data_IF_024783220480
#
_entry.id   IF_024783220480
#
_cell.length_a   1.000
_cell.length_b   1.000
_cell.length_c   1.000
_cell.angle_alpha   90.00
_cell.angle_beta   90.00
_cell.angle_gamma   90.00
#
_symmetry.space_group_name_H-M   'P 1'
#
loop_
_entity.id
_entity.type
_entity.pdbx_description
1 polymer ?
#
# COMPACT_ATOMS: atom_id res chain seq x y z
N UNK A 1 25.97 11.32 -4.84
CA UNK A 1 25.91 11.06 -6.77
C UNK A 1 27.48 11.07 -7.07
N UNK A 2 27.97 10.43 -6.54
CA UNK A 2 29.62 9.32 -7.76
C UNK A 2 30.11 8.50 -7.12
N UNK A 3 29.15 7.44 -6.29
CA UNK A 3 30.05 6.47 -5.86
C UNK A 3 28.45 5.07 -5.64
N UNK A 4 27.74 5.53 -6.27
CA UNK A 4 25.96 4.81 -7.03
C UNK A 4 26.19 4.16 -8.01
N UNK A 5 26.30 2.30 -8.07
CA UNK A 5 26.12 1.93 -9.31
C UNK A 5 24.74 1.83 -10.03
N UNK A 6 24.42 1.13 -11.04
CA UNK A 6 23.29 1.51 -11.68
C UNK A 6 22.03 1.42 -10.68
N UNK A 7 21.49 2.19 -11.18
CA UNK A 7 19.71 2.85 -10.78
C UNK A 7 19.22 0.95 -10.51
N UNK A 8 18.81 0.61 -8.87
CA UNK A 8 18.55 -0.83 -8.85
C UNK A 8 16.63 -0.86 -9.02
N UNK A 9 16.54 -1.76 -10.37
CA UNK A 9 15.51 -1.77 -10.53
C UNK A 9 14.19 -2.09 -9.79
N UNK A 10 13.10 -1.92 -10.37
CA UNK A 10 12.62 -2.00 -9.15
C UNK A 10 11.95 -3.50 -8.28
N UNK A 11 12.09 -4.96 -8.93
CA UNK A 11 12.41 -6.01 -8.49
C UNK A 11 14.03 -5.98 -7.21
N UNK A 12 14.78 -5.52 -7.39
CA UNK A 12 15.80 -5.33 -6.66
C UNK A 12 15.47 -4.73 -5.07
N UNK A 13 14.81 -3.60 -5.24
CA UNK A 13 14.70 -2.82 -4.24
C UNK A 13 13.59 -3.37 -3.33
N UNK A 14 12.54 -4.25 -4.25
CA UNK A 14 11.31 -5.00 -3.67
C UNK A 14 11.98 -5.95 -2.63
N UNK A 15 13.22 -6.65 -3.47
CA UNK A 15 13.77 -8.01 -2.94
C UNK A 15 14.52 -7.16 -1.52
N UNK A 16 15.50 -6.38 -1.68
CA UNK A 16 16.56 -5.54 -0.46
C UNK A 16 15.24 -4.63 0.45
N UNK A 17 14.04 -4.71 0.43
CA UNK A 17 13.19 -4.40 1.72
C UNK A 17 12.75 -5.17 2.18
N UNK A 18 12.04 -6.48 1.13
CA UNK A 18 11.78 -7.63 2.35
C UNK A 18 13.00 -8.25 2.99
N UNK A 19 13.83 -8.57 2.64
CA UNK A 19 15.35 -8.96 2.92
C UNK A 19 15.73 -8.35 4.07
N UNK A 20 15.53 -7.06 4.14
CA UNK A 20 16.11 -7.00 5.63
C UNK A 20 15.13 -5.99 6.56
N UNK A 21 13.82 -6.91 6.17
CA UNK A 21 12.42 -7.39 6.98
C UNK A 21 12.13 -8.27 7.75
N UNK A 22 12.61 -9.15 7.03
CA UNK A 22 12.35 -10.97 7.13
C UNK A 22 12.98 -11.35 9.00
N UNK A 23 14.22 -11.06 9.54
CA UNK A 23 14.53 -10.78 10.83
C UNK A 23 13.56 -10.93 11.60
N UNK A 24 12.53 -8.85 11.72
CA UNK A 24 11.63 -9.01 12.36
C UNK A 24 10.55 -9.57 12.16
N UNK A 25 9.99 -10.07 10.72
CA UNK A 25 8.69 -10.93 10.52
C UNK A 25 9.29 -12.45 11.24
N UNK A 26 10.41 -12.97 11.01
CA UNK A 26 10.89 -14.20 11.56
C UNK A 26 10.46 -14.22 13.25
N UNK A 27 11.17 -12.80 13.72
CA UNK A 27 10.86 -13.05 15.23
C UNK A 27 9.19 -12.67 15.57
N UNK A 28 8.35 -11.80 15.06
CA UNK A 28 7.47 -12.05 15.52
C UNK A 28 6.55 -13.02 15.06
N UNK A 29 6.60 -14.18 14.29
CA UNK A 29 6.45 -15.58 13.68
C UNK A 29 6.25 -16.51 15.27
N UNK A 30 7.45 -16.39 15.47
CA UNK A 30 8.11 -17.15 16.37
C UNK A 30 7.30 -16.71 17.59
N UNK A 31 7.03 -15.60 18.20
CA UNK A 31 6.58 -15.31 18.93
C UNK A 31 4.95 -15.46 19.32
N UNK A 32 4.32 -15.64 17.70
CA UNK A 32 3.24 -15.82 17.28
C UNK A 32 2.72 -17.56 17.75
N UNK A 33 3.81 -18.08 17.01
CA UNK A 33 3.83 -19.76 17.22
C UNK A 33 4.10 -20.26 18.73
N UNK A 34 4.79 -19.92 19.59
CA UNK A 34 4.39 -19.46 21.06
C UNK A 34 3.55 -19.31 22.24
N UNK A 35 2.92 -18.55 21.92
CA UNK A 35 1.81 -17.72 22.11
C UNK A 35 0.29 -18.43 21.40
N UNK A 36 0.41 -18.52 20.43
CA UNK A 36 -0.98 -18.78 20.04
C UNK A 36 -1.01 -20.05 19.10
N UNK A 37 -0.04 -20.56 19.24
CA UNK A 37 0.51 -22.04 18.13
C UNK A 37 0.19 -21.75 16.83
N UNK A 38 0.12 -22.99 16.00
CA UNK A 38 -0.09 -23.38 14.45
C UNK A 38 -1.56 -22.83 13.69
N UNK A 39 -1.52 -21.93 13.04
CA UNK A 39 -2.68 -21.15 12.34
C UNK A 39 -3.11 -22.06 11.64
N UNK A 40 -4.66 -22.00 11.83
CA UNK A 40 -5.43 -23.05 11.09
C UNK A 40 -5.16 -23.15 9.45
N UNK A 41 -5.51 -24.36 8.69
CA UNK A 41 -5.15 -24.21 6.87
C UNK A 41 -6.00 -22.97 6.33
N UNK A 42 -7.21 -23.09 6.70
CA UNK A 42 -8.16 -21.64 6.06
C UNK A 42 -7.45 -20.42 6.35
N UNK A 43 -6.86 -20.29 7.52
CA UNK A 43 -5.91 -18.98 7.70
C UNK A 43 -4.58 -19.00 6.61
N UNK A 44 -4.16 -19.88 7.35
CA UNK A 44 -2.61 -19.91 6.53
C UNK A 44 -3.17 -19.69 4.90
N UNK A 45 -4.39 -20.74 4.35
CA UNK A 45 -4.62 -20.19 3.07
C UNK A 45 -5.04 -18.53 2.25
N UNK A 46 -5.96 -18.15 3.30
CA UNK A 46 -6.50 -16.83 3.01
C UNK A 46 -5.28 -16.04 3.26
N UNK A 47 -3.94 -16.06 4.54
CA UNK A 47 -2.83 -15.28 4.35
C UNK A 47 -2.00 -15.64 3.50
N UNK A 48 -2.45 -16.50 2.49
CA UNK A 48 -1.07 -16.98 1.52
C UNK A 48 -1.84 -15.82 0.18
N UNK A 49 -3.22 -16.18 0.14
CA UNK A 49 -4.15 -15.18 -1.15
C UNK A 49 -3.48 -14.13 -0.56
N UNK A 50 -3.27 -13.16 0.19
CA UNK A 50 -3.29 -11.42 0.67
C UNK A 50 -1.72 -11.32 0.46
N UNK A 51 -0.78 -12.01 0.44
CA UNK A 51 0.74 -12.52 0.41
C UNK A 51 1.15 -12.48 -0.87
N UNK A 52 0.55 -13.00 -1.64
CA UNK A 52 0.72 -13.24 -2.98
C UNK A 52 0.02 -12.00 -3.58
N UNK A 53 -1.54 -11.95 -3.70
CA UNK A 53 -2.24 -10.60 -4.37
C UNK A 53 -1.54 -9.40 -4.21
N UNK A 54 -1.77 -8.72 -2.76
CA UNK A 54 -0.83 -7.73 -2.09
C UNK A 54 0.35 -7.21 -1.91
N UNK A 55 0.78 -8.38 -1.52
CA UNK A 55 2.70 -8.45 -0.75
C UNK A 55 3.35 -8.20 -2.14
N UNK A 56 2.92 -9.18 -3.28
CA UNK A 56 3.78 -9.53 -4.77
C UNK A 56 3.46 -8.92 -5.51
N UNK A 57 2.24 -8.98 -6.22
CA UNK A 57 1.55 -8.55 -7.05
C UNK A 57 1.27 -7.32 -7.14
N UNK A 58 0.52 -6.72 -6.50
CA UNK A 58 0.37 -5.24 -6.30
C UNK A 58 1.48 -4.15 -5.89
N UNK A 59 2.11 -4.54 -4.66
CA UNK A 59 3.43 -3.92 -4.51
C UNK A 59 4.63 -3.67 -5.57
N UNK A 60 4.66 -4.67 -6.32
CA UNK A 60 5.92 -4.73 -7.74
C UNK A 60 4.66 -3.43 -8.75
N UNK A 61 3.55 -4.02 -9.09
CA UNK A 61 2.71 -2.80 -9.81
C UNK A 61 3.25 -1.08 -9.32
N UNK A 62 2.64 -1.28 -8.00
CA UNK A 62 3.17 0.28 -7.32
C UNK A 62 4.46 0.83 -7.81
N UNK A 63 5.29 -0.32 -7.09
CA UNK A 63 6.54 0.47 -7.09
C UNK A 63 7.20 0.27 -8.88
N UNK A 64 6.78 0.05 -9.79
CA UNK A 64 6.83 -0.03 -11.43
C UNK A 64 6.48 1.19 -11.68
N UNK A 65 4.84 1.52 -11.23
CA UNK A 65 4.30 2.75 -11.65
C UNK A 65 5.33 3.89 -11.02
N UNK A 66 5.53 3.87 -9.66
CA UNK A 66 6.33 5.19 -9.53
C UNK A 66 7.53 5.22 -10.06
N UNK A 67 8.32 4.03 -10.24
CA UNK A 67 9.47 4.22 -11.21
C UNK A 67 9.49 4.70 -12.95
N UNK A 68 7.99 4.42 -13.07
CA UNK A 68 8.13 4.90 -14.44
C UNK A 68 7.71 6.87 -14.76
N UNK A 69 7.38 7.10 -13.58
CA UNK A 69 6.83 8.63 -13.31
C UNK A 69 7.82 9.08 -12.08
N UNK A 70 8.81 8.86 -12.01
CA UNK A 70 10.67 9.11 -11.53
C UNK A 70 10.71 10.31 -11.73
N UNK A 71 10.72 11.15 -12.81
CA UNK A 71 11.10 12.29 -13.60
C UNK A 71 9.84 13.26 -13.00
N UNK A 72 8.95 13.44 -12.73
CA UNK A 72 7.67 13.95 -12.60
C UNK A 72 7.25 13.86 -11.06
N UNK A 73 7.31 14.90 -10.00
CA UNK A 73 6.89 14.69 -8.71
C UNK A 73 5.54 14.88 -8.58
N UNK A 74 4.59 15.56 -9.81
CA UNK A 74 3.47 15.93 -10.13
C UNK A 74 2.81 14.23 -10.42
N UNK A 75 3.16 13.76 -11.20
CA UNK A 75 2.75 12.13 -11.67
C UNK A 75 3.21 11.31 -10.19
N UNK A 76 4.30 10.93 -9.58
CA UNK A 76 4.80 10.10 -8.36
C UNK A 76 3.61 10.84 -7.32
N UNK A 77 3.47 11.96 -7.30
CA UNK A 77 2.15 12.61 -6.07
C UNK A 77 1.11 11.70 -6.40
N UNK A 78 0.50 11.69 -7.44
CA UNK A 78 -1.02 11.33 -8.33
C UNK A 78 -1.05 9.75 -7.92
N UNK A 79 0.31 8.55 -8.34
CA UNK A 79 0.27 7.38 -8.42
C UNK A 79 0.46 7.45 -6.42
N UNK A 80 1.16 8.01 -5.65
CA UNK A 80 1.12 8.16 -4.70
C UNK A 80 -0.20 8.05 -3.50
N UNK A 81 -0.57 9.34 -4.29
CA UNK A 81 -2.07 9.56 -3.51
C UNK A 81 -3.00 8.23 -3.62
N UNK A 82 -3.04 7.21 -4.99
CA UNK A 82 -3.91 6.13 -5.13
C UNK A 82 -3.84 4.77 -3.94
N UNK A 83 -2.56 5.13 -3.05
CA UNK A 83 -2.50 4.18 -1.93
C UNK A 83 -3.46 4.67 -0.59
N UNK A 84 -3.85 6.01 -0.24
CA UNK A 84 -4.94 6.42 0.02
C UNK A 84 -6.19 5.80 -0.07
N UNK A 85 -6.69 4.98 -1.10
CA UNK A 85 -8.01 4.24 -1.72
C UNK A 85 -7.87 2.82 -0.98
N UNK A 86 -6.85 2.45 -0.87
CA UNK A 86 -6.21 0.82 -0.22
C UNK A 86 -7.64 1.46 1.23
N UNK A 87 -7.63 2.09 2.35
CA UNK A 87 -8.12 2.29 3.26
C UNK A 87 -9.35 2.38 2.67
N UNK A 88 -10.01 2.95 1.76
CA UNK A 88 -11.29 3.13 1.65
C UNK A 88 -11.82 1.48 1.18
N UNK A 89 -11.91 1.31 0.41
CA UNK A 89 -11.45 -0.34 -0.04
C UNK A 89 -11.82 -0.76 0.79
N UNK A 90 -11.00 -0.85 1.49
CA UNK A 90 -10.73 -2.23 2.77
C UNK A 90 -12.15 -1.75 3.68
N UNK A 91 -12.20 -0.29 3.93
CA UNK A 91 -13.52 -0.51 4.36
C UNK A 91 -14.84 -0.47 4.28
N UNK A 92 -15.09 -0.07 2.70
CA UNK A 92 -16.02 -0.86 1.77
C UNK A 92 -16.09 -1.97 2.06
N UNK A 93 -15.09 -2.77 1.32
CA UNK A 93 -15.12 -3.72 1.85
C UNK A 93 -15.58 -5.21 2.40
N UNK A 94 -14.86 -4.55 3.78
CA UNK A 94 -15.48 -4.66 4.90
C UNK A 94 -16.88 -4.47 5.73
N UNK A 95 -17.43 -3.52 5.50
CA UNK A 95 -19.30 -3.07 5.56
C UNK A 95 -19.83 -3.86 4.72
N UNK A 96 -19.37 -3.93 3.38
CA UNK A 96 -20.19 -4.71 2.40
C UNK A 96 -20.01 -6.09 1.72
N UNK A 97 -18.72 -6.48 1.86
CA UNK A 97 -18.37 -8.24 2.05
C UNK A 97 -18.64 -8.89 3.44
N UNK A 98 -17.68 -8.59 4.02
CA UNK A 98 -17.56 -9.15 5.79
C UNK A 98 -18.87 -8.81 6.57
N UNK A 99 -19.73 -7.68 6.56
CA UNK A 99 -20.97 -7.37 7.11
C UNK A 99 -20.87 -6.61 8.50
N UNK A 100 -19.20 -5.93 8.43
CA UNK A 100 -19.02 -5.65 9.01
C UNK A 100 -19.61 -4.44 9.97
N UNK A 101 -19.52 -3.83 10.89
CA UNK A 101 -20.13 -2.55 11.65
C UNK A 101 -19.99 -1.10 10.65
N UNK A 102 -20.75 -0.33 10.31
CA UNK A 102 -20.64 0.41 9.40
C UNK A 102 -19.56 1.96 10.62
N UNK A 103 -19.08 2.18 9.51
CA UNK A 103 -17.96 3.10 10.62
C UNK A 103 -18.69 4.40 12.08
N UNK A 104 -18.25 4.55 12.73
CA UNK A 104 -18.91 5.44 14.16
C UNK A 104 -18.42 7.01 13.61
N UNK A 105 -19.15 7.89 14.66
CA UNK A 105 -19.21 9.41 14.21
C UNK A 105 -18.05 9.78 13.93
N UNK A 106 -16.43 8.97 14.15
CA UNK A 106 -15.32 9.08 14.11
C UNK A 106 -14.40 8.74 13.04
N UNK A 107 -15.04 7.70 12.94
CA UNK A 107 -14.68 7.07 11.36
C UNK A 107 -15.35 7.75 10.51
N UNK A 108 -16.47 8.22 10.77
CA UNK A 108 -16.96 8.61 9.14
C UNK A 108 -16.29 10.28 9.19
N UNK A 109 -15.92 11.03 10.41
CA UNK A 109 -14.47 12.14 9.65
C UNK A 109 -13.16 11.86 9.56
N UNK A 110 -13.23 10.60 9.34
CA UNK A 110 -11.30 10.39 9.41
C UNK A 110 -12.15 10.10 7.73
N UNK A 111 -12.90 9.24 7.50
CA UNK A 111 -12.88 8.58 6.11
C UNK A 111 -13.19 10.16 4.93
N UNK A 112 -13.67 11.09 5.70
CA UNK A 112 -14.24 12.56 5.19
C UNK A 112 -12.85 13.11 5.02
N UNK A 113 -11.81 13.41 5.95
CA UNK A 113 -10.62 13.39 5.92
C UNK A 113 -9.60 12.73 4.83
N UNK A 114 -9.58 11.85 4.25
CA UNK A 114 -8.90 10.94 3.45
C UNK A 114 -9.57 11.70 2.25
N UNK A 115 -10.71 11.45 2.12
CA UNK A 115 -11.55 11.79 0.80
C UNK A 115 -11.27 13.40 0.20
N UNK A 116 -11.35 14.02 1.42
CA UNK A 116 -10.62 15.22 1.30
C UNK A 116 -9.24 15.78 0.92
N UNK A 117 -8.42 14.86 1.29
CA UNK A 117 -6.86 14.70 1.29
C UNK A 117 -6.57 14.67 -0.41
N UNK A 118 -7.58 13.43 -0.87
CA UNK A 118 -7.35 12.82 -1.87
C UNK A 118 -8.01 13.95 -3.24
N UNK A 119 -8.91 14.40 -2.83
CA UNK A 119 -9.77 15.63 -4.00
C UNK A 119 -8.36 16.98 -3.96
N UNK A 120 -7.91 17.44 -2.59
CA UNK A 120 -7.45 18.47 -2.86
C UNK A 120 -5.90 17.82 -3.55
N UNK A 121 -5.44 16.97 -3.22
CA UNK A 121 -3.99 16.36 -3.87
C UNK A 121 -4.21 16.38 -5.80
N UNK A 122 -5.82 15.79 -6.50
CA UNK A 122 -5.70 15.70 -7.00
C UNK A 122 -5.96 17.33 -8.11
N UNK A 123 -6.80 17.86 -7.45
CA UNK A 123 -6.65 19.06 -7.99
C UNK A 123 -5.23 20.06 -8.34
N UNK A 124 -4.69 19.67 -7.16
CA UNK A 124 -3.07 20.61 -7.09
C UNK A 124 -2.44 19.84 -8.60
N UNK A 125 -2.54 18.89 -8.54
CA UNK A 125 -2.21 17.71 -9.80
C UNK A 125 -2.52 17.92 -11.15
N UNK A 126 -3.48 18.60 -11.21
CA UNK A 126 -3.80 19.67 -12.52
C UNK A 126 -3.07 20.71 -13.31
N UNK A 127 -2.82 20.42 -14.98
CA UNK A 127 -1.92 21.38 -15.73
C UNK A 127 -2.92 22.75 -15.26
N UNK A 128 -1.97 23.78 -15.18
CA UNK A 128 -2.26 25.04 -15.06
C UNK A 128 -2.64 24.88 -15.92
N UNK A 129 -3.98 25.50 -16.94
CA UNK A 129 -3.98 25.74 -18.41
C UNK A 129 -3.09 26.98 -18.49
N UNK A 130 -2.21 26.81 -19.51
CA UNK A 130 -1.43 28.39 -19.81
C UNK A 130 -3.17 28.73 -21.03
N UNK A 131 -2.81 30.06 -20.47
CA UNK A 131 -3.60 31.06 -21.32
C UNK A 131 -3.15 31.27 -22.57
N UNK A 132 -3.66 30.72 -23.59
CA UNK A 132 -3.31 31.08 -24.90
C UNK A 132 -3.80 32.57 -25.32
#
# INVERSE_FOLDING_TARGET
MALCPPELSTVERVYGMTLCSLPFWVLLGLYGLVTRGLPSVSQAVQSLGVAVLSGVIATLLFFRATDLVKHSQRQLAVVESTQSFEVLFTLLGGVLLLRDAPPDKYGWFGVGLIVLGMVLSSLVSLPKKEKA
#
